data_IF_154354852118
#
_entry.id   IF_154354852118
#
_cell.length_a   1.000
_cell.length_b   1.000
_cell.length_c   1.000
_cell.angle_alpha   90.00
_cell.angle_beta   90.00
_cell.angle_gamma   90.00
#
_symmetry.space_group_name_H-M   'P 1'
#
loop_
_entity.id
_entity.type
_entity.pdbx_description
1 polymer ?
#
# COMPACT_ATOMS: atom_id res chain seq x y z
N UNK A 1 -8.26 -15.36 9.59
CA UNK A 1 -7.10 -14.82 9.38
C UNK A 1 -6.35 -15.81 8.11
N UNK A 2 -5.33 -15.23 7.28
CA UNK A 2 -4.55 -15.81 6.59
C UNK A 2 -3.25 -16.74 7.13
N UNK A 3 -4.01 -17.66 6.48
CA UNK A 3 -2.71 -19.08 7.24
C UNK A 3 -1.44 -19.74 6.10
N UNK A 4 -1.30 -18.82 4.99
CA UNK A 4 -0.56 -19.21 4.07
C UNK A 4 -1.22 -19.54 2.68
N UNK A 5 -0.34 -19.32 1.61
CA UNK A 5 -0.62 -19.51 0.28
C UNK A 5 0.02 -18.89 -0.67
N UNK A 6 -0.10 -18.37 -1.47
CA UNK A 6 0.56 -17.84 -2.84
C UNK A 6 0.90 -15.92 -2.63
N UNK A 7 1.93 -15.63 -2.12
CA UNK A 7 2.14 -14.00 -1.80
C UNK A 7 3.20 -13.25 -3.20
N UNK A 8 2.66 -12.62 -3.20
CA UNK A 8 3.15 -11.50 -4.22
C UNK A 8 3.51 -10.40 -3.48
N UNK A 9 5.20 -9.98 -3.83
CA UNK A 9 5.87 -8.67 -3.48
C UNK A 9 6.13 -8.21 -4.59
N UNK A 10 5.55 -7.43 -5.00
CA UNK A 10 5.61 -6.39 -6.40
C UNK A 10 6.85 -5.80 -6.53
N UNK A 11 7.41 -4.73 -5.10
CA UNK A 11 8.71 -3.97 -5.36
C UNK A 11 9.41 -4.48 -3.83
N UNK A 12 10.13 -5.83 -3.91
CA UNK A 12 10.41 -6.42 -3.15
C UNK A 12 12.32 -6.17 -2.27
N UNK A 13 12.59 -5.08 -2.90
CA UNK A 13 14.06 -4.78 -2.71
C UNK A 13 15.00 -5.87 -2.92
N UNK A 14 15.38 -6.13 -1.39
CA UNK A 14 15.99 -7.22 -0.96
C UNK A 14 15.13 -8.35 -0.55
N UNK A 15 14.18 -8.10 -0.10
CA UNK A 15 12.79 -9.04 0.35
C UNK A 15 12.44 -8.91 1.76
N UNK A 16 12.52 -7.58 2.14
CA UNK A 16 12.44 -7.85 3.71
C UNK A 16 10.35 -8.54 4.30
N UNK A 17 9.64 -8.07 3.54
CA UNK A 17 8.58 -8.92 3.77
C UNK A 17 8.56 -10.07 3.72
N UNK A 18 9.79 -10.89 3.15
CA UNK A 18 9.52 -12.26 3.22
C UNK A 18 10.09 -12.78 4.03
N UNK A 19 11.55 -12.05 4.45
CA UNK A 19 12.61 -12.02 5.62
C UNK A 19 11.32 -11.80 7.02
N UNK A 20 10.35 -10.85 7.07
CA UNK A 20 9.66 -10.84 8.50
C UNK A 20 8.47 -11.35 8.42
N UNK A 21 7.97 -12.18 7.27
CA UNK A 21 6.86 -13.13 7.46
C UNK A 21 6.95 -14.14 8.30
N UNK A 22 5.89 -13.98 9.34
CA UNK A 22 5.96 -14.97 10.34
C UNK A 22 5.86 -16.32 10.17
N UNK A 23 7.02 -17.05 11.12
CA UNK A 23 7.12 -18.72 10.80
C UNK A 23 6.26 -19.49 10.11
N UNK A 24 4.87 -19.25 11.20
CA UNK A 24 3.68 -20.05 10.61
C UNK A 24 3.07 -19.66 9.24
N UNK A 25 3.25 -18.60 8.68
CA UNK A 25 2.79 -17.97 7.18
C UNK A 25 4.20 -18.30 6.47
N UNK A 26 5.22 -18.39 6.74
CA UNK A 26 6.34 -18.73 5.04
C UNK A 26 6.26 -20.02 5.14
N UNK A 27 6.14 -20.67 6.32
CA UNK A 27 6.08 -22.34 5.76
C UNK A 27 4.88 -23.06 5.44
N UNK A 28 4.20 -21.93 5.07
CA UNK A 28 3.09 -22.42 3.90
C UNK A 28 2.52 -21.63 3.38
N UNK A 29 4.15 -20.79 2.72
CA UNK A 29 3.52 -19.95 1.65
C UNK A 29 4.75 -20.09 0.54
N UNK A 30 4.53 -19.58 -0.47
CA UNK A 30 5.05 -19.38 -1.74
C UNK A 30 4.90 -17.98 -1.99
N UNK A 31 6.28 -17.52 -1.95
CA UNK A 31 6.58 -16.25 -2.48
C UNK A 31 7.18 -15.75 -3.73
N UNK A 32 6.69 -14.87 -4.47
CA UNK A 32 6.93 -14.55 -5.67
C UNK A 32 7.10 -12.84 -5.22
N UNK A 33 8.63 -12.57 -5.79
CA UNK A 33 8.86 -10.95 -5.79
C UNK A 33 9.48 -10.71 -7.24
N UNK A 34 9.29 -9.46 -7.36
CA UNK A 34 9.47 -9.00 -8.73
C UNK A 34 10.44 -7.15 -8.04
N UNK A 35 11.42 -7.00 -8.72
CA UNK A 35 12.49 -6.01 -8.16
C UNK A 35 13.38 -5.66 -9.36
N UNK A 36 13.16 -4.38 -9.65
CA UNK A 36 13.72 -3.57 -10.99
C UNK A 36 15.00 -3.47 -10.78
N UNK A 37 15.74 -3.32 -9.43
CA UNK A 37 17.38 -2.86 -9.34
C UNK A 37 18.12 -4.35 -8.91
N UNK A 38 18.93 -4.47 -9.95
CA UNK A 38 19.38 -5.52 -10.26
C UNK A 38 20.05 -5.99 -8.93
N UNK A 39 20.87 -5.17 -8.66
CA UNK A 39 21.69 -5.36 -6.82
C UNK A 39 20.46 -6.16 -6.03
N UNK A 40 19.70 -5.24 -5.63
CA UNK A 40 18.54 -5.99 -4.78
C UNK A 40 18.28 -7.09 -4.90
N UNK A 41 17.72 -7.29 -6.25
CA UNK A 41 16.95 -8.63 -6.86
C UNK A 41 17.93 -10.07 -7.05
N UNK A 42 19.21 -8.92 -7.12
CA UNK A 42 20.04 -10.45 -6.26
C UNK A 42 20.03 -10.61 -5.25
N UNK A 43 20.66 -10.37 -4.29
CA UNK A 43 20.69 -10.35 -2.97
C UNK A 43 19.07 -10.82 -2.63
N UNK A 44 18.12 -10.87 -3.10
CA UNK A 44 16.91 -11.39 -2.33
C UNK A 44 16.63 -13.01 -2.84
N UNK A 45 17.34 -12.86 -3.84
CA UNK A 45 17.80 -14.11 -5.05
C UNK A 45 18.24 -15.42 -3.86
N UNK A 46 19.44 -14.37 -3.31
CA UNK A 46 20.37 -15.63 -2.28
C UNK A 46 19.63 -15.55 -0.91
N UNK A 47 19.32 -14.57 -0.71
CA UNK A 47 18.43 -14.72 0.86
C UNK A 47 17.32 -15.58 0.71
N UNK A 48 16.73 -15.49 -0.31
CA UNK A 48 15.28 -16.75 -0.75
C UNK A 48 15.24 -17.02 -1.45
N UNK A 49 16.13 -18.09 -1.76
CA UNK A 49 16.14 -19.44 -2.93
C UNK A 49 15.17 -20.41 -2.99
N UNK A 50 14.46 -20.44 -1.73
CA UNK A 50 12.80 -20.89 -2.41
C UNK A 50 11.61 -20.51 -2.83
N UNK A 51 12.12 -19.17 -3.21
CA UNK A 51 11.06 -18.25 -3.47
C UNK A 51 11.24 -17.80 -4.95
N UNK A 52 10.26 -17.24 -6.03
CA UNK A 52 10.21 -17.01 -7.44
C UNK A 52 10.91 -15.35 -7.57
N UNK A 53 12.20 -14.94 -7.91
CA UNK A 53 12.30 -13.53 -7.54
C UNK A 53 12.40 -13.26 -9.23
N UNK A 54 11.84 -12.50 -10.12
CA UNK A 54 12.15 -11.75 -11.05
C UNK A 54 12.55 -10.38 -10.82
N UNK A 55 13.65 -10.29 -11.85
CA UNK A 55 14.94 -9.01 -11.71
C UNK A 55 14.23 -7.96 -12.62
N UNK A 56 12.80 -7.65 -12.61
CA UNK A 56 12.80 -6.98 -13.87
C UNK A 56 11.83 -5.55 -13.39
N UNK A 57 11.55 -4.78 -14.36
CA UNK A 57 10.07 -3.93 -13.98
C UNK A 57 9.04 -4.42 -13.55
N UNK A 58 8.07 -4.37 -13.08
CA UNK A 58 6.98 -4.26 -12.63
C UNK A 58 6.05 -4.77 -13.84
N UNK A 59 6.13 -3.98 -15.09
CA UNK A 59 5.51 -3.76 -16.29
C UNK A 59 5.66 -4.83 -17.18
N UNK A 60 7.30 -5.67 -17.18
CA UNK A 60 7.22 -6.80 -17.44
C UNK A 60 7.42 -7.93 -17.24
N UNK A 61 6.90 -7.81 -15.77
CA UNK A 61 6.79 -9.62 -14.64
C UNK A 61 5.96 -10.13 -15.37
N UNK A 62 6.80 -11.51 -15.07
CA UNK A 62 5.51 -12.50 -15.50
C UNK A 62 4.55 -13.16 -14.96
N UNK A 63 3.67 -12.86 -14.61
CA UNK A 63 2.43 -13.10 -13.47
C UNK A 63 1.29 -13.91 -14.16
N UNK A 64 0.72 -14.37 -13.67
CA UNK A 64 -0.39 -15.11 -14.36
C UNK A 64 -1.73 -14.49 -13.13
N UNK A 65 -2.61 -13.77 -13.78
CA UNK A 65 -3.28 -13.36 -13.21
C UNK A 65 -4.56 -14.27 -12.23
N UNK A 66 -5.00 -13.83 -11.38
CA UNK A 66 -5.86 -14.29 -10.68
C UNK A 66 -5.01 -15.56 -9.60
N UNK A 67 -4.14 -15.10 -9.85
CA UNK A 67 -3.08 -16.29 -9.02
C UNK A 67 -2.96 -16.07 -7.64
N UNK A 68 -2.63 -14.99 -6.90
CA UNK A 68 -2.23 -14.82 -5.45
C UNK A 68 -3.73 -14.68 -4.31
N UNK A 69 -3.34 -15.14 -3.55
CA UNK A 69 -3.82 -15.06 -2.32
C UNK A 69 -3.48 -13.69 -1.73
N UNK A 70 -2.41 -13.65 -1.31
CA UNK A 70 -2.47 -12.01 -1.19
C UNK A 70 -0.84 -11.27 -1.84
N UNK A 71 -1.44 -9.86 -1.62
CA UNK A 71 -0.30 -9.10 -2.07
C UNK A 71 0.66 -8.15 -1.12
N UNK A 72 1.69 -8.20 -0.33
CA UNK A 72 2.11 -7.41 0.52
C UNK A 72 3.14 -6.34 -0.26
N UNK A 73 3.69 -5.30 0.17
CA UNK A 73 5.01 -4.96 0.04
C UNK A 73 4.72 -2.89 -0.13
N UNK A 74 5.86 -2.61 -0.27
CA UNK A 74 6.45 -0.86 -0.46
C UNK A 74 6.47 -0.47 -1.62
N UNK A 75 5.53 0.07 -2.01
CA UNK A 75 5.28 0.29 -3.38
C UNK A 75 5.72 2.06 -3.75
N UNK A 76 6.51 1.78 -4.74
CA UNK A 76 7.54 2.91 -5.27
C UNK A 76 6.81 4.02 -5.52
N UNK A 77 7.45 5.22 -4.93
CA UNK A 77 6.35 6.70 -4.84
C UNK A 77 7.15 7.31 -6.07
N UNK A 78 6.55 8.33 -6.46
CA UNK A 78 7.27 9.32 -7.59
C UNK A 78 6.05 10.19 -8.38
N UNK A 79 5.81 10.86 -9.05
CA UNK A 79 5.55 11.73 -10.20
C UNK A 79 6.07 11.33 -11.61
N UNK A 80 5.63 9.61 -11.77
CA UNK A 80 5.75 9.30 -13.36
C UNK A 80 5.08 8.39 -12.87
N UNK A 81 4.71 8.30 -14.45
CA UNK A 81 3.76 6.63 -14.63
C UNK A 81 4.61 5.69 -15.80
N UNK A 82 4.08 4.49 -15.57
CA UNK A 82 4.92 3.23 -16.16
C UNK A 82 4.10 2.74 -17.88
N UNK A 83 4.88 2.81 -18.60
CA UNK A 83 3.98 2.04 -20.26
C UNK A 83 3.49 0.57 -19.65
N UNK A 84 2.45 0.36 -19.19
CA UNK A 84 1.92 -1.04 -19.34
C UNK A 84 0.68 -1.11 -20.48
N UNK A 85 0.44 -1.32 -21.45
CA UNK A 85 -0.72 -0.77 -21.92
C UNK A 85 -1.76 -1.84 -21.44
N UNK A 86 -1.72 -2.43 -20.68
CA UNK A 86 -2.62 -3.52 -20.46
C UNK A 86 -3.18 -3.60 -19.70
N UNK A 87 -2.45 -2.69 -18.57
CA UNK A 87 -2.87 -2.61 -16.74
C UNK A 87 -2.45 -0.87 -16.56
N UNK A 88 -2.08 -0.21 -16.89
CA UNK A 88 -2.15 1.54 -17.02
C UNK A 88 -2.07 2.43 -18.50
N UNK A 89 -3.71 2.05 -18.59
CA UNK A 89 -3.90 2.74 -20.08
C UNK A 89 -4.50 4.04 -19.86
N UNK A 90 -4.24 4.69 -18.26
CA UNK A 90 -4.52 5.79 -17.91
C UNK A 90 -3.82 6.97 -17.61
N UNK A 91 -2.62 6.26 -17.81
CA UNK A 91 -0.94 6.48 -17.34
C UNK A 91 -1.48 6.99 -15.66
N UNK A 92 -1.69 5.97 -15.15
CA UNK A 92 -1.94 6.45 -13.36
C UNK A 92 0.02 6.65 -13.06
N UNK A 93 -0.01 7.28 -11.59
CA UNK A 93 1.08 7.19 -11.06
C UNK A 93 1.68 5.61 -10.50
N UNK A 94 2.48 5.98 -11.02
CA UNK A 94 3.73 4.73 -10.50
C UNK A 94 2.84 3.77 -9.35
N UNK A 95 2.69 4.58 -8.26
CA UNK A 95 1.77 4.30 -6.88
C UNK A 95 0.74 3.58 -7.36
N UNK A 96 -0.14 4.09 -7.93
CA UNK A 96 -1.69 4.03 -8.05
C UNK A 96 -1.70 2.71 -9.66
N UNK A 97 -0.47 2.59 -10.36
CA UNK A 97 -0.63 1.77 -10.81
C UNK A 97 -0.68 0.19 -10.62
N UNK A 98 0.60 0.25 -9.26
CA UNK A 98 0.89 -1.03 -8.60
C UNK A 98 -0.78 -1.20 -8.30
N UNK A 99 -1.40 -0.44 -7.19
CA UNK A 99 -2.78 -1.19 -6.91
C UNK A 99 -3.69 -1.97 -8.09
N UNK A 100 -3.65 -1.09 -9.80
CA UNK A 100 -4.14 -1.49 -10.79
C UNK A 100 -3.76 -2.97 -10.94
N UNK A 101 -2.57 -3.22 -11.37
CA UNK A 101 -2.56 -4.08 -11.85
C UNK A 101 -2.11 -5.33 -10.47
N UNK A 102 -1.93 -5.01 -9.50
CA UNK A 102 -1.94 -6.15 -8.37
C UNK A 102 -3.62 -6.56 -8.66
N UNK A 103 -4.17 -5.69 -8.55
CA UNK A 103 -5.70 -6.00 -8.15
C UNK A 103 -6.04 -7.24 -9.20
N UNK A 104 -5.45 -7.05 -10.64
CA UNK A 104 -5.56 -8.08 -11.53
C UNK A 104 -5.02 -9.75 -11.21
N UNK A 105 -3.24 -9.58 -10.40
CA UNK A 105 -2.65 -10.51 -10.01
C UNK A 105 -3.42 -11.40 -9.03
N UNK A 106 -4.62 -10.63 -7.59
CA UNK A 106 -4.59 -11.39 -6.96
C UNK A 106 -5.96 -12.02 -7.20
N UNK A 107 -6.45 -13.18 -6.97
CA UNK A 107 -7.35 -13.78 -6.78
C UNK A 107 -8.44 -13.04 -6.25
N UNK A 108 -10.39 -13.57 -6.41
CA UNK A 108 -11.17 -13.33 -6.53
C UNK A 108 -11.15 -13.88 -4.37
N UNK A 109 -11.55 -12.42 -3.76
CA UNK A 109 -11.45 -12.62 -2.11
C UNK A 109 -9.97 -12.35 -1.67
N UNK A 110 -8.77 -12.41 -2.62
CA UNK A 110 -7.38 -12.19 -1.92
C UNK A 110 -7.06 -10.67 -1.50
N UNK A 111 -6.00 -10.48 -1.10
CA UNK A 111 -6.30 -9.43 0.21
C UNK A 111 -5.10 -8.49 -0.48
N UNK A 112 -4.72 -7.32 -1.07
CA UNK A 112 -3.61 -6.17 -0.83
C UNK A 112 -3.17 -5.63 0.01
N UNK A 113 -2.22 -5.59 0.61
CA UNK A 113 -2.01 -4.45 1.88
C UNK A 113 -0.43 -3.84 1.40
N UNK A 114 -0.56 -2.28 0.63
CA UNK A 114 0.63 -1.76 0.46
C UNK A 114 1.04 -0.52 1.16
N UNK A 115 1.94 -0.15 1.60
CA UNK A 115 2.27 0.71 2.03
C UNK A 115 2.89 1.80 0.68
N UNK A 116 2.30 3.38 0.91
CA UNK A 116 1.84 3.90 -0.77
C UNK A 116 1.92 5.72 -0.24
N UNK A 117 2.10 6.66 -1.38
CA UNK A 117 2.43 7.38 -0.68
C UNK A 117 0.87 7.81 -0.25
N UNK A 118 0.75 9.41 0.79
CA UNK A 118 -0.50 9.80 0.77
C UNK A 118 -1.20 10.13 0.16
N UNK A 119 -0.45 10.33 -1.43
CA UNK A 119 -1.20 11.06 -2.53
C UNK A 119 -2.18 9.87 -3.02
N UNK A 120 -2.17 8.55 -2.94
CA UNK A 120 -3.07 7.75 -3.20
C UNK A 120 -4.69 8.10 -2.67
N UNK A 121 -5.09 8.14 -1.41
CA UNK A 121 -5.66 8.56 -0.36
C UNK A 121 -6.15 10.24 -1.06
N UNK A 122 -5.62 10.70 -0.89
CA UNK A 122 -5.62 12.26 -0.43
C UNK A 122 -5.87 12.99 -2.00
N UNK A 123 -5.23 12.43 -2.91
CA UNK A 123 -4.85 13.09 -4.39
C UNK A 123 -6.62 13.67 -4.80
N UNK A 124 -6.87 15.13 -5.29
CA UNK A 124 -7.99 15.57 -5.57
C UNK A 124 -8.64 14.67 -7.04
N UNK A 125 -8.12 14.23 -7.70
CA UNK A 125 -8.55 13.35 -8.41
C UNK A 125 -9.00 12.02 -7.59
N UNK A 126 -10.76 11.63 -8.26
CA UNK A 126 -10.81 10.26 -7.29
C UNK A 126 -10.87 9.50 -8.63
N UNK A 127 -10.38 9.79 -9.62
CA UNK A 127 -10.55 8.54 -10.66
C UNK A 127 -10.00 7.13 -10.44
N UNK A 128 -8.64 6.97 -9.98
CA UNK A 128 -8.03 5.95 -9.35
C UNK A 128 -9.06 5.35 -8.29
N UNK A 129 -9.17 5.88 -7.36
CA UNK A 129 -9.59 5.27 -6.27
C UNK A 129 -10.97 4.76 -6.49
N UNK A 130 -11.74 5.34 -7.60
CA UNK A 130 -13.12 4.47 -8.10
C UNK A 130 -12.61 3.42 -8.96
N UNK A 131 -11.78 3.55 -9.76
CA UNK A 131 -11.17 2.21 -10.86
C UNK A 131 -11.04 1.04 -9.51
N UNK A 132 -10.42 1.57 -8.42
CA UNK A 132 -9.94 0.80 -7.21
C UNK A 132 -11.08 -0.17 -6.57
N UNK A 133 -12.26 0.71 -6.06
CA UNK A 133 -13.01 0.61 -5.36
C UNK A 133 -14.71 -0.38 -6.45
N UNK A 134 -13.97 -0.18 -7.64
CA UNK A 134 -15.08 -1.02 -8.34
C UNK A 134 -14.66 -1.99 -8.26
N UNK A 135 -13.48 -2.68 -8.04
CA UNK A 135 -12.76 -3.97 -8.18
C UNK A 135 -12.52 -4.43 -6.95
N UNK A 136 -12.43 -4.09 -5.80
CA UNK A 136 -12.13 -4.16 -4.38
C UNK A 136 -12.82 -3.14 -3.17
N UNK A 137 -13.38 -4.67 -2.39
CA UNK A 137 -13.75 -3.65 -1.26
C UNK A 137 -11.97 -3.18 -0.32
N UNK A 138 -12.61 -1.42 0.22
CA UNK A 138 -11.79 -1.13 1.04
C UNK A 138 -12.13 -1.66 2.34
N UNK A 139 -10.71 -2.10 3.15
CA UNK A 139 -11.06 -2.70 4.19
C UNK A 139 -10.67 -1.37 5.40
N UNK A 140 -9.90 -0.86 4.96
CA UNK A 140 -9.47 0.36 5.75
C UNK A 140 -8.00 0.60 5.43
N UNK A 141 -7.24 1.61 6.20
CA UNK A 141 -6.16 2.41 6.20
C UNK A 141 -5.55 2.47 7.43
N UNK A 142 -4.11 2.82 7.35
CA UNK A 142 -3.39 3.63 8.15
C UNK A 142 -2.42 4.38 8.05
N UNK A 143 -2.48 5.88 8.04
CA UNK A 143 -2.05 6.76 8.11
C UNK A 143 -0.33 6.83 8.99
N UNK A 144 1.30 6.66 8.69
CA UNK A 144 1.92 6.51 9.10
C UNK A 144 2.42 8.13 9.47
N UNK A 145 3.02 8.31 10.64
CA UNK A 145 3.99 9.63 10.37
C UNK A 145 4.54 9.50 9.26
N UNK A 146 5.25 11.07 9.15
CA UNK A 146 6.42 11.74 8.75
C UNK A 146 8.08 10.99 8.80
N UNK A 147 8.15 10.33 9.95
CA UNK A 147 9.28 9.93 10.69
C UNK A 147 9.47 8.18 10.33
N UNK A 148 8.21 7.65 10.30
CA UNK A 148 8.08 6.15 9.66
C UNK A 148 9.62 5.38 8.98
N UNK A 149 9.84 6.00 7.67
CA UNK A 149 11.26 5.60 7.07
C UNK A 149 12.40 6.25 7.51
N UNK A 150 12.59 7.54 8.28
CA UNK A 150 13.77 7.97 8.55
C UNK A 150 15.04 7.26 8.50
N UNK A 151 15.13 6.38 9.42
CA UNK A 151 15.62 5.23 10.09
C UNK A 151 16.30 4.15 8.63
N UNK A 152 15.50 4.49 8.19
CA UNK A 152 15.89 2.91 6.77
C UNK A 152 15.84 3.81 5.32
N UNK A 153 15.82 4.52 4.74
CA UNK A 153 15.14 5.39 4.15
C UNK A 153 15.79 6.88 3.87
N UNK A 154 16.20 7.42 5.17
CA UNK A 154 16.71 9.01 4.93
C UNK A 154 15.56 9.88 4.57
N UNK A 155 13.97 9.28 4.52
CA UNK A 155 13.31 10.25 3.87
C UNK A 155 12.05 10.56 4.89
N UNK A 156 11.52 11.92 5.12
CA UNK A 156 10.51 12.33 5.84
C UNK A 156 9.47 12.47 4.98
N UNK A 157 8.71 11.88 4.61
CA UNK A 157 7.44 11.50 3.81
C UNK A 157 6.09 10.77 4.94
N UNK A 158 4.93 11.40 4.50
CA UNK A 158 3.82 10.84 5.01
C UNK A 158 3.59 9.61 3.99
N UNK A 159 3.00 8.43 5.05
CA UNK A 159 2.92 7.38 3.87
C UNK A 159 1.47 6.70 4.44
N UNK A 160 0.92 5.94 3.88
CA UNK A 160 -0.41 5.01 4.07
C UNK A 160 -0.50 3.40 3.93
N UNK A 161 -0.78 2.85 4.68
CA UNK A 161 -1.31 1.49 4.39
C UNK A 161 -2.31 1.17 4.30
N UNK A 162 -2.91 0.34 2.62
CA UNK A 162 -3.90 0.68 2.53
C UNK A 162 -4.46 -0.80 2.32
N UNK A 163 -5.15 -1.34 3.28
CA UNK A 163 -5.85 -2.79 2.78
C UNK A 163 -7.38 -2.88 2.01
N UNK A 164 -6.99 -3.38 0.73
CA UNK A 164 -8.21 -4.27 -0.34
C UNK A 164 -8.28 -5.62 -0.08
N UNK A 165 -9.66 -5.78 -0.50
CA UNK A 165 -9.91 -7.36 -0.60
C UNK A 165 -10.45 -7.14 -2.06
N UNK A 166 -9.98 -7.92 -2.71
CA UNK A 166 -10.50 -8.31 -4.34
C UNK A 166 -12.04 -8.78 -4.53
N UNK A 167 -12.95 -8.30 -4.92
CA UNK A 167 -14.38 -8.66 -5.19
C UNK A 167 -14.47 -9.62 -6.09
N UNK A 168 -15.51 -10.68 -6.41
CA UNK A 168 -15.45 -10.99 -6.58
C UNK A 168 -16.48 -10.79 -7.91
N UNK A 169 -17.17 -9.99 -8.15
CA UNK A 169 -17.81 -9.11 -9.12
C UNK A 169 -17.56 -7.43 -9.09
N UNK A 170 -17.75 -6.89 -9.41
CA UNK A 170 -17.66 -5.31 -9.31
C UNK A 170 -18.65 -4.81 -9.06
N UNK A 171 -18.23 -3.67 -8.55
CA UNK A 171 -19.86 -2.79 -7.39
C UNK A 171 -19.78 -1.51 -8.25
N UNK A 172 -20.53 -1.30 -8.40
CA UNK A 172 -21.13 0.75 -9.00
C UNK A 172 -21.56 1.59 -7.23
N UNK A 173 -21.64 1.22 -6.32
CA UNK A 173 -21.81 1.58 -5.31
C UNK A 173 -20.67 1.79 -4.84
N UNK A 174 -20.16 3.57 -4.99
CA UNK A 174 -18.57 3.52 -4.41
C UNK A 174 -19.14 3.77 -2.75
N UNK A 175 -17.69 3.56 -2.11
CA UNK A 175 -17.29 3.63 -0.89
C UNK A 175 -16.89 4.91 -0.17
N UNK A 176 -16.70 5.27 1.11
CA UNK A 176 -16.54 6.72 1.54
C UNK A 176 -14.88 7.08 1.13
N UNK A 177 -13.96 6.33 1.02
CA UNK A 177 -12.58 6.86 0.85
C UNK A 177 -12.37 6.99 -0.78
N UNK A 178 -13.07 7.19 -1.69
CA UNK A 178 -13.34 6.87 -2.90
C UNK A 178 -12.87 9.02 -2.86
N UNK A 179 -13.34 9.28 -2.12
CA UNK A 179 -13.70 11.11 -1.91
C UNK A 179 -12.73 11.62 -0.92
N UNK A 180 -12.73 12.91 -0.74
CA UNK A 180 -11.74 13.70 -0.47
C UNK A 180 -12.72 15.23 0.18
N UNK A 181 -12.47 15.39 1.50
CA UNK A 181 -12.92 16.74 2.00
C UNK A 181 -12.04 17.59 2.80
N UNK A 182 -12.09 18.54 3.30
CA UNK A 182 -11.59 19.40 4.19
C UNK A 182 -11.94 18.93 5.75
N UNK A 183 -11.02 18.73 6.27
CA UNK A 183 -11.07 18.89 7.97
C UNK A 183 -11.05 20.24 8.79
N UNK A 184 -11.45 20.23 9.81
CA UNK A 184 -11.51 21.49 10.76
C UNK A 184 -10.46 22.75 10.60
N UNK A 185 -9.08 21.91 10.12
CA UNK A 185 -8.33 23.26 9.69
C UNK A 185 -7.51 23.38 8.48
N UNK A 186 -9.07 23.28 7.46
CA UNK A 186 -9.33 23.27 6.49
C UNK A 186 -8.32 22.81 5.07
N UNK A 187 -7.81 21.90 5.76
CA UNK A 187 -6.60 20.77 4.82
C UNK A 187 -7.69 19.63 4.46
N UNK A 188 -7.20 19.56 2.94
CA UNK A 188 -7.79 18.47 2.39
C UNK A 188 -7.35 17.00 2.60
N UNK A 189 -8.22 16.03 3.09
CA UNK A 189 -7.54 14.90 3.11
C UNK A 189 -8.89 14.22 2.97
N UNK A 190 -8.50 12.67 2.99
CA UNK A 190 -9.52 11.63 2.79
C UNK A 190 -10.29 11.77 3.11
N UNK A 191 -11.60 11.22 2.94
CA UNK A 191 -13.29 11.11 3.64
C UNK A 191 -12.78 10.40 4.97
N UNK A 192 -12.44 9.06 4.76
CA UNK A 192 -12.05 7.91 5.60
C UNK A 192 -11.22 8.34 7.18
N UNK A 193 -9.96 9.35 6.72
CA UNK A 193 -9.34 9.62 7.60
C UNK A 193 -9.93 10.49 8.79
N UNK A 194 -10.96 11.66 8.23
CA UNK A 194 -11.97 12.45 8.78
C UNK A 194 -12.77 11.69 9.80
N UNK A 195 -13.52 10.69 8.81
CA UNK A 195 -14.47 9.59 9.88
C UNK A 195 -13.88 8.72 10.63
N UNK A 196 -12.54 8.10 10.77
CA UNK A 196 -11.49 7.39 11.54
C UNK A 196 -10.23 8.10 11.95
N UNK A 197 -10.09 9.18 12.74
CA UNK A 197 -9.17 9.64 12.71
C UNK A 197 -8.21 9.20 14.14
N UNK A 198 -8.65 7.45 14.29
CA UNK A 198 -8.25 6.92 15.17
C UNK A 198 -7.00 5.94 14.33
N UNK A 199 -7.08 5.99 12.83
CA UNK A 199 -6.53 5.25 12.20
C UNK A 199 -5.14 6.49 11.76
N UNK A 200 -4.98 6.89 12.36
CA UNK A 200 -3.76 8.21 11.82
C UNK A 200 -2.48 7.82 13.27
N UNK A 201 -1.36 7.22 12.54
CA UNK A 201 0.06 6.87 13.40
C UNK A 201 0.47 7.95 14.24
N UNK A 202 -0.17 9.39 14.45
CA UNK A 202 0.55 10.52 14.69
C UNK A 202 -0.30 11.84 15.04
N UNK A 203 -0.15 13.46 14.68
CA UNK A 203 -0.42 14.11 14.62
C UNK A 203 -0.77 14.90 13.51
N UNK A 204 -1.57 15.47 12.95
CA UNK A 204 -2.00 16.14 12.00
C UNK A 204 -1.53 17.96 12.17
N UNK A 205 -0.27 18.18 11.35
CA UNK A 205 -0.20 19.32 11.49
C UNK A 205 0.50 20.01 10.07
N UNK A 206 0.60 21.47 10.20
CA UNK A 206 0.42 22.23 8.46
C UNK A 206 2.14 22.20 9.25
N UNK A 207 3.01 22.30 7.99
CA UNK A 207 4.05 22.55 7.63
C UNK A 207 4.27 23.66 6.51
N UNK A 208 5.21 24.62 6.43
CA UNK A 208 5.43 24.99 5.47
C UNK A 208 6.44 24.16 4.52
N UNK A 209 5.87 23.86 3.08
CA UNK A 209 6.66 23.18 2.11
C UNK A 209 7.24 23.94 0.90
N UNK A 210 7.61 23.72 0.09
CA UNK A 210 8.05 24.71 -1.11
C UNK A 210 6.80 25.00 -2.03
N UNK A 211 6.46 24.55 -1.76
CA UNK A 211 5.50 25.07 -2.89
C UNK A 211 3.91 25.89 -1.78
N UNK A 212 4.32 25.55 -0.41
CA UNK A 212 3.51 26.22 0.27
C UNK A 212 3.25 25.38 1.76
N UNK A 213 2.08 25.82 2.37
CA UNK A 213 1.61 25.14 3.86
C UNK A 213 1.45 23.34 2.78
N UNK A 214 1.67 22.39 3.62
CA UNK A 214 1.60 21.23 3.25
C UNK A 214 0.92 20.43 5.02
N UNK A 215 0.12 19.27 4.34
CA UNK A 215 -0.51 18.62 5.84
C UNK A 215 0.62 17.36 5.77
N UNK A 216 1.41 17.32 7.34
CA UNK A 216 2.00 16.67 7.48
C UNK A 216 1.71 15.68 8.61
N UNK A 217 1.78 14.47 9.13
CA UNK A 217 1.82 13.59 10.38
C UNK A 217 2.71 13.60 11.23
N UNK A 218 3.08 14.40 12.17
CA UNK A 218 4.23 14.11 13.23
C UNK A 218 4.07 13.46 13.80
N UNK A 219 5.04 12.44 14.64
CA UNK A 219 5.04 11.31 15.86
C UNK A 219 4.39 11.45 16.81
N UNK A 220 3.74 10.84 17.73
CA UNK A 220 2.91 11.18 18.67
C UNK A 220 4.30 11.37 19.96
N UNK A 221 4.10 12.23 20.86
CA UNK A 221 5.19 12.66 21.82
C UNK A 221 5.73 11.66 22.60
N UNK A 222 4.78 10.88 22.85
CA UNK A 222 4.06 10.08 24.14
C UNK A 222 4.43 8.43 24.06
N UNK A 223 3.93 8.34 22.34
CA UNK A 223 3.74 7.14 22.25
C UNK A 223 4.79 6.89 21.20
N UNK A 224 4.98 5.37 21.12
CA UNK A 224 6.26 5.09 20.10
C UNK A 224 5.45 4.69 18.86
N UNK A 225 5.96 4.63 17.84
CA UNK A 225 5.21 4.00 16.21
C UNK A 225 4.72 2.75 16.65
N UNK A 226 5.20 1.54 17.52
CA UNK A 226 5.31 0.20 17.39
C UNK A 226 3.60 0.45 17.97
N UNK A 227 3.62 1.07 19.21
CA UNK A 227 2.38 1.38 19.75
C UNK A 227 1.30 1.60 19.08
N UNK A 228 1.44 3.42 18.59
CA UNK A 228 0.11 3.74 17.77
C UNK A 228 0.06 2.70 16.63
N UNK A 229 0.84 2.00 15.89
CA UNK A 229 0.65 1.14 14.85
C UNK A 229 -0.40 0.02 15.21
N UNK A 230 0.10 -0.58 16.51
CA UNK A 230 -0.75 -1.91 17.31
C UNK A 230 -1.89 -0.91 17.38
N UNK A 231 -2.22 -0.27 17.79
CA UNK A 231 -3.77 0.29 18.32
C UNK A 231 -4.34 0.78 16.85
N UNK A 232 -4.15 1.33 16.13
CA UNK A 232 -4.53 1.13 14.42
C UNK A 232 -4.69 0.21 13.61
N UNK A 233 -3.99 -1.03 14.17
CA UNK A 233 -3.93 -2.44 13.52
C UNK A 233 -5.83 -2.89 14.41
N UNK A 234 -5.79 -3.01 15.92
CA UNK A 234 -6.69 -3.34 16.43
C UNK A 234 -8.07 -2.92 16.22
N UNK A 235 -8.29 -1.56 16.04
CA UNK A 235 -8.96 -1.06 15.55
C UNK A 235 -9.63 -1.07 14.23
N UNK A 236 -8.19 -1.59 13.11
CA UNK A 236 -8.85 -2.25 11.86
C UNK A 236 -9.29 -3.90 11.62
N UNK A 237 -9.08 -4.22 12.81
CA UNK A 237 -9.56 -5.74 13.30
C UNK A 237 -11.40 -5.25 13.55
N UNK A 238 -10.90 -4.89 14.86
CA UNK A 238 -12.54 -4.61 15.59
C UNK A 238 -13.90 -3.87 14.48
N UNK A 239 -13.38 -2.60 13.33
CA UNK A 239 -14.17 -2.05 12.28
C UNK A 239 -14.47 -3.39 11.01
N UNK A 240 -14.10 -4.33 11.17
CA UNK A 240 -13.90 -5.14 10.13
C UNK A 240 -14.87 -6.82 10.09
N UNK A 241 -15.49 -6.67 11.62
CA UNK A 241 -16.39 -7.75 11.96
C UNK A 241 -17.37 -7.39 12.15
#
# INVERSE_FOLDING_TARGET
GFSGGKILEPAAGVGNFIGCAPENIADRSFFTAVEIDSISGRIAKQLYPESEVQVCGYENAKLRAGTFDVAVGNVPFGDYSVVDKKYNRDHAMIHDYFFLKTLEMVRPNGVIAFITSKGTMDKQSSKIRKQIDEKAEFIGAIRLPNTAFKANAGTTVVSDIIFLKKRSFPQTKLSEWVDTAYNEDGQRINQYFINHPEMICGELKIKSGPYGPEMTVDPFSDKSLKDALSECVENLVNNTD
#
